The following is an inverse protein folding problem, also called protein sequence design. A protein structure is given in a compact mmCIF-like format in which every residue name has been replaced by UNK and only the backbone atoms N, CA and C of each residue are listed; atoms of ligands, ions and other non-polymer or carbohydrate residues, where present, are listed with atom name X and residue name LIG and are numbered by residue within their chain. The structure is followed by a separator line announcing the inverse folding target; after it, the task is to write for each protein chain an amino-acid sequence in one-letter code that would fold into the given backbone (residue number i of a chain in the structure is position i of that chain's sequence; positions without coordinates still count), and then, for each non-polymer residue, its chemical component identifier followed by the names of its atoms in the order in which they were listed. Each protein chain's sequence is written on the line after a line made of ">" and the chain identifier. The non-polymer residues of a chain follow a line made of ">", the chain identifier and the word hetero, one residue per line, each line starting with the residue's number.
data_IF_678309901210
#
_entry.id   IF_678309901210
#
_cell.length_a   1.000
_cell.length_b   1.000
_cell.length_c   1.000
_cell.angle_alpha   90.00
_cell.angle_beta   90.00
_cell.angle_gamma   90.00
#
_symmetry.space_group_name_H-M   'P 1'
#
loop_
_entity.id
_entity.type
_entity.pdbx_description
1 polymer ?
#
# COMPACT_ATOMS: atom_id res chain seq x y z
N UNK A 1 -3.42 11.35 -7.69
CA UNK A 1 -2.33 9.68 -7.14
C UNK A 1 -3.30 8.16 -7.13
N UNK A 2 -3.89 7.36 -7.87
CA UNK A 2 -4.51 6.19 -7.65
C UNK A 2 -3.94 5.12 -6.60
N UNK A 3 -4.28 4.54 -5.50
CA UNK A 3 -3.79 3.08 -5.07
C UNK A 3 -4.48 2.65 -6.32
N UNK A 4 -2.88 1.11 -6.57
CA UNK A 4 -3.15 0.14 -7.63
C UNK A 4 -2.69 -0.96 -7.01
N UNK A 5 -2.82 -1.80 -7.40
CA UNK A 5 -2.15 -3.37 -6.95
C UNK A 5 -0.85 -2.99 -7.52
N UNK A 6 0.62 -3.26 -7.37
CA UNK A 6 1.26 -3.67 -7.59
C UNK A 6 2.25 -1.56 -7.22
N UNK A 7 1.77 -0.57 -6.37
CA UNK A 7 2.34 0.34 -6.03
C UNK A 7 2.51 0.21 -5.04
N UNK A 8 3.75 0.86 -4.10
CA UNK A 8 4.54 0.61 -2.87
C UNK A 8 4.23 2.23 -1.84
N UNK A 9 3.36 1.75 -1.32
CA UNK A 9 2.98 2.70 0.25
C UNK A 9 3.52 2.23 1.60
N UNK A 10 3.48 4.13 2.17
CA UNK A 10 3.70 3.69 3.30
C UNK A 10 2.91 4.06 4.89
N UNK A 11 2.41 3.59 5.58
CA UNK A 11 1.89 3.97 6.63
C UNK A 11 2.39 4.83 8.07
N UNK A 12 1.86 5.83 7.93
CA UNK A 12 2.50 6.77 8.53
C UNK A 12 2.35 7.06 10.19
N UNK A 13 1.17 5.97 10.56
CA UNK A 13 0.77 5.76 11.56
C UNK A 13 1.43 4.54 12.19
N UNK A 14 2.27 3.79 11.55
CA UNK A 14 3.28 2.36 11.63
C UNK A 14 4.03 2.58 10.82
N UNK A 15 5.27 3.68 10.66
CA UNK A 15 5.96 3.96 10.15
C UNK A 15 7.02 2.83 10.36
N UNK A 16 6.92 2.03 12.10
CA UNK A 16 7.89 0.90 11.41
C UNK A 16 7.90 -0.28 11.16
N UNK A 17 6.64 -0.67 10.34
CA UNK A 17 5.88 -1.48 9.37
C UNK A 17 7.09 -1.27 8.04
N UNK A 18 7.96 -0.22 7.76
CA UNK A 18 8.40 0.33 6.85
C UNK A 18 7.44 0.43 5.48
N UNK A 19 8.27 -0.11 3.70
CA UNK A 19 7.15 0.05 3.22
C UNK A 19 6.55 -0.98 3.27
N UNK A 20 5.15 -0.85 2.50
CA UNK A 20 4.56 -1.86 1.93
C UNK A 20 3.94 -1.93 0.05
N UNK A 21 3.79 -2.95 -0.31
CA UNK A 21 3.55 -3.51 -1.71
C UNK A 21 1.41 -3.70 -1.16
N UNK A 22 1.12 -2.77 -2.26
CA UNK A 22 -0.47 -2.84 -2.49
C UNK A 22 -0.36 -4.51 -3.46
N UNK A 23 -0.97 -5.41 -2.65
CA UNK A 23 -1.23 -6.36 -3.18
C UNK A 23 -2.74 -6.50 -4.10
N UNK A 24 -3.83 -6.24 -3.15
CA UNK A 24 -5.38 -6.19 -3.41
C UNK A 24 -5.97 -4.88 -3.44
N UNK A 25 -7.18 -4.27 -4.34
CA UNK A 25 -7.91 -3.63 -3.60
C UNK A 25 -9.53 -3.98 -3.75
N UNK A 26 -10.12 -4.06 -3.33
CA UNK A 26 -11.52 -4.53 -2.62
C UNK A 26 -12.60 -3.52 -2.19
N UNK A 27 -12.82 -2.35 -3.13
CA UNK A 27 -13.35 -1.49 -3.02
C UNK A 27 -12.77 -0.62 -1.71
N UNK A 28 -12.93 -0.16 -0.61
CA UNK A 28 -12.65 0.61 0.21
C UNK A 28 -11.56 -0.15 0.98
N UNK A 29 -11.04 -1.47 0.66
CA UNK A 29 -10.02 -2.18 1.51
C UNK A 29 -8.61 -2.56 0.84
N UNK A 30 -7.88 -2.21 0.99
CA UNK A 30 -6.71 -2.25 0.31
C UNK A 30 -5.72 -3.22 1.29
N UNK A 31 -5.32 -4.23 0.76
CA UNK A 31 -4.19 -5.26 1.19
C UNK A 31 -2.64 -4.97 0.93
N UNK A 32 -1.81 -4.50 2.15
CA UNK A 32 -0.98 -4.19 1.75
C UNK A 32 -0.05 -5.19 2.11
N UNK A 33 1.41 -5.74 1.67
CA UNK A 33 2.25 -6.57 2.35
C UNK A 33 3.44 -5.45 2.89
N UNK A 34 3.51 -5.00 3.69
CA UNK A 34 4.56 -4.66 4.64
C UNK A 34 6.05 -4.94 5.30
N UNK A 35 7.16 -4.42 4.69
CA UNK A 35 8.10 -5.54 4.70
C UNK A 35 8.53 -5.91 7.03
N UNK A 36 8.06 -5.36 7.53
CA UNK A 36 8.27 -5.54 8.85
C UNK A 36 6.48 -5.71 9.75
N UNK A 37 5.28 -5.40 9.30
CA UNK A 37 4.08 -5.01 9.85
C UNK A 37 3.80 -6.67 8.93
N UNK A 38 4.09 -7.54 7.98
CA UNK A 38 3.57 -8.34 7.23
C UNK A 38 2.41 -7.94 6.38
N UNK A 39 1.10 -8.73 5.88
CA UNK A 39 0.19 -8.71 5.33
C UNK A 39 -0.87 -7.75 6.23
N UNK A 40 -1.18 -6.94 5.55
CA UNK A 40 -2.51 -5.66 6.66
C UNK A 40 -3.31 -5.17 5.65
N UNK A 41 -4.68 -5.25 6.27
CA UNK A 41 -5.73 -5.12 5.68
C UNK A 41 -6.25 -3.10 6.04
N UNK A 42 -6.06 -2.82 5.34
CA UNK A 42 -5.98 -0.93 5.21
C UNK A 42 -7.33 -0.60 5.04
N UNK A 43 -7.85 -0.03 6.00
CA UNK A 43 -9.82 0.85 5.13
C UNK A 43 -9.05 1.83 4.25
N UNK A 44 -9.70 2.44 4.03
CA UNK A 44 -9.07 4.03 3.03
C UNK A 44 -9.82 4.79 4.17
N UNK A 45 -11.03 4.07 4.83
CA UNK A 45 -11.75 5.19 5.53
C UNK A 45 -11.09 5.38 7.17
N UNK A 46 -10.07 4.43 7.34
CA UNK A 46 -9.54 4.35 8.93
C UNK A 46 -8.23 5.28 8.88
N UNK A 47 -7.38 5.06 7.43
CA UNK A 47 -5.87 5.25 7.48
C UNK A 47 -5.56 6.04 6.32
N UNK A 48 -4.50 6.67 6.47
CA UNK A 48 -4.26 7.60 5.29
C UNK A 48 -3.11 6.56 4.36
N UNK A 49 -2.91 6.26 3.28
CA UNK A 49 -1.32 5.64 2.72
C UNK A 49 -1.13 6.72 1.90
N UNK A 50 0.28 6.55 2.41
CA UNK A 50 1.18 7.60 1.45
C UNK A 50 1.75 6.71 0.24
N UNK A 51 1.86 6.65 -1.20
CA UNK A 51 2.04 6.16 -2.14
C UNK A 51 3.78 6.80 -2.36
N UNK A 52 4.87 5.88 -2.06
CA UNK A 52 6.06 6.32 -2.19
C UNK A 52 7.02 6.11 -3.66
N UNK A 53 5.90 4.69 -4.13
CA UNK A 53 6.85 4.56 -4.93
C UNK A 53 5.49 3.76 -6.31
N UNK A 54 5.29 4.38 -7.63
CA UNK A 54 4.68 3.99 -8.80
C UNK A 54 5.73 3.13 -9.75
N UNK A 55 6.22 1.85 -9.04
CA UNK A 55 7.12 0.95 -10.21
C UNK A 55 5.41 0.63 -11.22
N UNK A 56 4.89 1.62 -11.98
CA UNK A 56 4.55 1.12 -12.82
C UNK A 56 5.41 0.34 -13.64
N UNK A 57 5.45 -1.28 -14.03
CA UNK A 57 5.64 -2.35 -15.56
C UNK A 57 5.59 -1.46 -16.44
N UNK A 58 5.99 -0.63 -17.25
CA UNK A 58 6.35 0.34 -17.79
C UNK A 58 7.31 -0.48 -18.42
N UNK A 59 7.58 -1.75 -18.68
CA UNK A 59 8.17 -2.38 -19.47
C UNK A 59 7.28 -2.61 -21.08
N UNK A 60 7.69 -1.78 -21.78
CA UNK A 60 6.57 -1.71 -23.74
C UNK A 60 6.65 -3.48 -23.73
#
# INVERSE_FOLDING_TARGET
>A
MYLIPGAFVRLPGCPEWGRGQIQTIVGDRITVNFEHGGKQLIKNAAATLMVVDLETELDC
#
